data_IF_100252335567
#
_entry.id   IF_100252335567
#
_cell.length_a   1.000
_cell.length_b   1.000
_cell.length_c   1.000
_cell.angle_alpha   90.00
_cell.angle_beta   90.00
_cell.angle_gamma   90.00
#
_symmetry.space_group_name_H-M   'P 1'
#
loop_
_entity.id
_entity.type
_entity.pdbx_description
1 polymer ?
#
# COMPACT_ATOMS: atom_id res chain seq x y z
N UNK A 1 -16.24 28.37 18.29
CA UNK A 1 -14.41 28.03 18.56
C UNK A 1 -13.96 28.18 17.28
N UNK A 2 -12.38 28.97 17.35
CA UNK A 2 -11.79 28.90 16.41
C UNK A 2 -11.14 27.87 15.67
N UNK A 3 -11.49 27.15 14.65
CA UNK A 3 -10.61 26.05 14.26
C UNK A 3 -9.23 26.44 14.30
N UNK A 4 -8.25 25.65 14.73
CA UNK A 4 -6.69 25.71 14.68
C UNK A 4 -6.68 25.21 13.22
N UNK A 5 -6.50 25.84 12.46
CA UNK A 5 -5.71 25.09 11.03
C UNK A 5 -4.35 24.62 11.16
N UNK A 6 -4.29 23.73 10.79
CA UNK A 6 -2.75 23.17 10.97
C UNK A 6 -2.50 22.25 9.97
N UNK A 7 -1.22 23.03 9.44
CA UNK A 7 -0.74 22.59 7.65
C UNK A 7 0.23 21.40 8.23
N UNK A 8 0.25 20.04 7.97
CA UNK A 8 1.25 19.05 7.89
C UNK A 8 2.61 19.48 7.46
N UNK A 9 3.43 19.13 7.99
CA UNK A 9 5.38 18.87 7.38
C UNK A 9 5.17 17.14 7.36
N UNK A 10 5.76 16.67 6.15
CA UNK A 10 6.20 15.20 5.95
C UNK A 10 7.63 15.23 6.10
N UNK A 11 8.29 14.31 6.95
CA UNK A 11 9.25 13.25 6.72
C UNK A 11 9.52 11.86 5.92
N UNK A 12 10.02 11.83 4.87
CA UNK A 12 9.68 10.63 4.12
C UNK A 12 11.13 9.90 3.86
N UNK A 13 11.08 8.54 3.38
CA UNK A 13 12.38 7.42 3.26
C UNK A 13 11.77 7.21 1.77
N UNK A 14 13.05 7.32 0.74
CA UNK A 14 12.62 6.70 -0.69
C UNK A 14 14.07 6.09 -0.84
N UNK A 15 13.89 5.31 -2.08
CA UNK A 15 15.31 4.93 -3.07
C UNK A 15 15.19 5.75 -3.73
N UNK A 16 16.81 5.99 -3.83
CA UNK A 16 17.20 6.49 -5.53
C UNK A 16 16.76 5.91 -6.86
N UNK A 17 16.56 6.71 -7.96
CA UNK A 17 15.69 6.44 -8.82
C UNK A 17 14.09 5.98 -9.08
N UNK A 18 13.76 5.90 -7.89
CA UNK A 18 12.35 6.37 -7.59
C UNK A 18 11.47 7.66 -7.99
N UNK A 19 10.14 7.27 -7.88
CA UNK A 19 9.35 8.47 -8.07
C UNK A 19 8.16 8.43 -6.63
N UNK A 20 8.16 9.22 -5.78
CA UNK A 20 7.06 10.37 -4.64
C UNK A 20 6.63 10.25 -4.60
N UNK A 21 4.88 10.38 -4.80
CA UNK A 21 4.08 10.96 -4.47
C UNK A 21 3.48 11.42 -3.66
N UNK A 22 3.03 12.85 -3.16
CA UNK A 22 2.05 13.35 -1.92
C UNK A 22 1.34 14.21 -2.24
N UNK A 23 0.70 14.66 -0.93
CA UNK A 23 -0.87 15.52 -1.10
C UNK A 23 -0.46 16.11 0.25
N UNK A 24 -0.58 17.32 0.23
CA UNK A 24 -0.77 18.39 1.61
C UNK A 24 -2.00 18.30 2.05
N UNK A 25 -2.26 18.01 3.17
CA UNK A 25 -3.57 17.68 4.03
C UNK A 25 -3.32 18.65 4.84
N UNK A 26 -4.95 19.40 5.41
CA UNK A 26 -4.90 20.61 6.15
C UNK A 26 -6.46 20.34 6.74
N UNK A 27 -6.29 19.95 8.27
CA UNK A 27 -7.62 19.62 8.54
C UNK A 27 -8.74 20.25 9.01
N UNK A 28 -9.86 19.78 7.97
CA UNK A 28 -10.79 20.51 8.23
C UNK A 28 -10.78 22.15 7.00
N UNK A 29 -10.24 21.57 6.06
CA UNK A 29 -10.52 22.66 5.05
C UNK A 29 -10.51 21.86 3.69
N UNK A 30 -11.34 22.13 2.74
CA UNK A 30 -11.93 21.68 0.88
C UNK A 30 -10.66 22.05 0.20
N UNK A 31 -9.80 21.17 -0.69
CA UNK A 31 -9.19 21.01 -1.73
C UNK A 31 -9.52 22.18 -2.81
N UNK A 32 -11.00 22.98 -2.83
CA UNK A 32 -11.42 23.84 -3.57
C UNK A 32 -10.80 25.37 -2.83
N UNK A 33 -10.79 25.27 -1.77
CA UNK A 33 -10.00 26.13 -0.74
C UNK A 33 -8.83 26.59 -0.72
N UNK A 34 -7.95 25.91 -1.17
CA UNK A 34 -6.71 25.82 -0.91
C UNK A 34 -5.96 26.58 -2.53
N UNK A 35 -4.67 27.01 -2.62
CA UNK A 35 -3.86 27.28 -3.68
C UNK A 35 -2.73 26.78 -3.23
N UNK A 36 -2.01 26.00 -3.92
CA UNK A 36 -0.72 25.84 -3.64
C UNK A 36 1.13 25.93 -4.86
N UNK A 37 2.16 26.34 -4.18
CA UNK A 37 3.04 26.98 -4.82
C UNK A 37 4.23 26.62 -4.37
N UNK A 38 5.57 26.66 -5.22
CA UNK A 38 6.66 26.05 -4.44
C UNK A 38 6.84 27.59 -3.57
N UNK A 39 7.68 27.48 -2.91
CA UNK A 39 8.29 28.70 -1.41
C UNK A 39 9.80 28.32 -1.72
N UNK A 40 10.08 26.74 -1.85
CA UNK A 40 11.39 26.54 -1.50
C UNK A 40 11.49 25.12 -2.75
N UNK A 41 12.17 25.24 -3.82
CA UNK A 41 12.32 24.03 -4.79
C UNK A 41 13.07 22.96 -4.09
N UNK A 42 13.26 21.92 -4.51
CA UNK A 42 14.35 21.16 -4.68
C UNK A 42 15.96 20.94 -5.01
N UNK A 43 16.51 20.74 -4.45
CA UNK A 43 17.93 21.03 -4.81
C UNK A 43 18.56 20.02 -5.83
N UNK A 44 18.01 18.65 -5.37
CA UNK A 44 18.70 17.48 -6.06
C UNK A 44 17.63 16.77 -6.84
N UNK A 45 16.71 17.15 -7.13
CA UNK A 45 15.62 16.08 -8.14
C UNK A 45 14.90 17.35 -8.36
N UNK A 46 13.39 16.88 -9.32
CA UNK A 46 12.50 17.36 -9.96
C UNK A 46 11.52 17.21 -9.08
N UNK A 47 10.20 18.54 -8.89
CA UNK A 47 9.37 18.21 -8.15
C UNK A 47 8.38 18.88 -8.71
N UNK A 48 7.15 18.64 -9.10
CA UNK A 48 5.71 18.61 -9.74
C UNK A 48 4.91 19.34 -8.74
N UNK A 49 4.44 20.05 -9.03
CA UNK A 49 2.96 20.43 -7.43
C UNK A 49 2.01 21.35 -8.92
N UNK A 50 0.58 20.75 -8.06
CA UNK A 50 -0.63 21.19 -8.75
C UNK A 50 -1.30 21.89 -7.94
N UNK A 51 -2.37 23.32 -7.98
CA UNK A 51 -2.64 24.23 -7.46
C UNK A 51 -3.46 23.33 -6.26
N UNK A 52 -4.38 22.61 -6.16
CA UNK A 52 -4.93 21.32 -5.64
C UNK A 52 -3.95 20.67 -4.03
N UNK A 53 -2.61 20.47 -4.46
CA UNK A 53 -1.77 20.10 -3.39
C UNK A 53 -1.31 18.91 -3.93
N UNK A 54 -1.53 18.50 -4.53
CA UNK A 54 -0.82 17.21 -5.13
C UNK A 54 0.70 17.69 -5.40
N UNK A 55 1.75 16.65 -5.47
CA UNK A 55 2.68 17.03 -5.49
C UNK A 55 3.32 15.63 -5.43
N UNK A 56 4.85 15.74 -6.68
CA UNK A 56 5.76 14.69 -7.35
C UNK A 56 6.90 14.85 -7.27
N UNK A 57 8.31 14.21 -6.70
CA UNK A 57 9.53 14.20 -6.27
C UNK A 57 10.21 12.90 -7.37
N UNK A 58 11.33 13.24 -8.20
CA UNK A 58 11.92 12.27 -8.55
C UNK A 58 13.26 13.21 -8.21
N UNK A 59 14.25 12.37 -7.42
CA UNK A 59 15.79 12.87 -6.90
C UNK A 59 16.76 12.82 -8.53
N UNK A 60 17.41 13.56 -8.43
CA UNK A 60 18.60 13.77 -9.69
C UNK A 60 19.37 12.29 -9.54
N UNK A 61 19.41 11.66 -10.93
CA UNK A 61 19.83 10.22 -11.01
C UNK A 61 21.46 10.18 -9.87
N UNK A 62 21.73 9.08 -9.05
CA UNK A 62 23.06 8.82 -8.25
C UNK A 62 22.65 9.63 -7.19
N UNK A 63 22.06 10.46 -6.76
CA UNK A 63 21.54 11.50 -5.54
C UNK A 63 21.46 10.34 -3.98
N UNK A 64 22.06 10.72 -3.06
CA UNK A 64 21.74 9.42 -1.85
C UNK A 64 22.02 10.96 -0.77
N UNK A 65 20.92 11.05 -0.32
CA UNK A 65 20.85 11.88 1.40
C UNK A 65 19.58 12.25 1.61
N UNK A 66 19.82 13.44 2.48
CA UNK A 66 18.21 14.39 2.44
C UNK A 66 18.25 15.53 1.94
N UNK A 67 16.64 15.69 1.18
CA UNK A 67 16.19 16.58 0.65
C UNK A 67 15.33 17.23 1.16
N UNK A 68 15.08 18.31 0.87
CA UNK A 68 14.06 19.85 1.66
C UNK A 68 13.70 20.65 0.77
N UNK A 69 12.19 20.70 0.54
CA UNK A 69 11.63 21.84 -0.30
C UNK A 69 10.41 21.97 0.35
N UNK A 70 9.62 23.39 0.21
CA UNK A 70 8.95 24.32 0.85
C UNK A 70 7.82 24.50 0.11
N UNK A 71 6.48 23.81 0.07
CA UNK A 71 5.45 23.94 -0.28
C UNK A 71 4.28 25.23 0.42
N UNK A 72 4.23 26.49 -0.16
CA UNK A 72 3.13 27.79 0.18
C UNK A 72 1.81 27.16 -0.18
N UNK A 73 1.28 27.49 0.86
CA UNK A 73 -0.40 27.22 0.78
C UNK A 73 -1.51 28.36 0.97
N UNK A 74 -1.91 28.71 0.29
CA UNK A 74 -2.57 30.26 0.34
C UNK A 74 -4.27 29.63 0.52
N UNK A 75 -4.86 29.72 1.88
CA UNK A 75 -6.20 29.12 1.86
C UNK A 75 -7.32 30.21 2.08
N UNK A 76 -8.29 30.42 1.55
CA UNK A 76 -9.39 31.23 1.21
C UNK A 76 -10.20 31.42 2.94
N UNK A 77 -9.69 32.87 3.11
CA UNK A 77 -10.20 33.07 4.65
C UNK A 77 -9.58 33.27 5.45
N UNK A 78 -8.28 32.53 5.36
CA UNK A 78 -7.41 32.00 6.47
C UNK A 78 -6.04 32.82 6.23
N UNK A 79 -5.42 32.58 4.78
CA UNK A 79 -4.24 33.32 4.66
C UNK A 79 -2.94 32.31 4.28
N UNK A 80 -2.21 32.95 4.05
CA UNK A 80 -0.86 31.74 3.61
C UNK A 80 -0.53 30.90 4.95
N UNK A 81 0.02 29.35 4.41
CA UNK A 81 0.43 28.56 5.44
C UNK A 81 1.70 27.93 4.61
N UNK A 82 2.44 26.94 5.58
CA UNK A 82 3.77 26.38 4.62
C UNK A 82 3.87 25.40 5.36
N UNK A 83 3.96 24.08 4.37
CA UNK A 83 4.55 22.74 4.12
C UNK A 83 5.88 22.63 3.92
N UNK A 84 6.48 21.66 4.89
CA UNK A 84 7.60 21.13 4.78
C UNK A 84 8.08 19.99 4.41
N UNK A 85 8.56 19.22 3.01
CA UNK A 85 8.83 18.23 2.86
C UNK A 85 10.01 17.71 2.65
N UNK A 86 10.61 17.06 3.69
CA UNK A 86 11.87 16.25 4.57
C UNK A 86 11.67 15.15 3.52
N UNK A 87 12.89 14.67 2.67
CA UNK A 87 12.92 13.45 1.93
C UNK A 87 14.49 12.96 2.29
N UNK A 88 14.18 11.78 2.88
CA UNK A 88 15.70 11.06 3.21
C UNK A 88 15.88 9.56 1.71
N UNK A 89 16.87 10.31 0.64
CA UNK A 89 16.98 9.27 -0.77
C UNK A 89 17.89 9.10 -0.10
N UNK A 90 17.64 7.27 0.10
CA UNK A 90 18.49 6.14 0.41
C UNK A 90 19.20 5.64 -0.75
N UNK A 91 20.37 4.75 -0.80
CA UNK A 91 20.86 3.84 -2.32
C UNK A 91 19.70 3.09 -1.79
N UNK A 92 19.61 2.51 -3.55
CA UNK A 92 19.28 1.55 -4.10
C UNK A 92 19.94 0.69 -4.26
N UNK A 93 20.16 -0.67 -3.67
CA UNK A 93 21.03 -1.57 -3.87
C UNK A 93 20.27 -2.29 -5.12
N UNK A 94 21.26 -2.54 -6.59
CA UNK A 94 20.92 -3.01 -7.44
C UNK A 94 20.91 -4.57 -6.86
N UNK A 95 20.08 -5.64 -6.15
CA UNK A 95 20.26 -6.90 -6.35
C UNK A 95 19.68 -7.28 -7.76
N UNK A 96 19.99 -8.20 -8.39
CA UNK A 96 20.10 -8.52 -9.61
C UNK A 96 18.67 -9.72 -9.51
N UNK A 97 17.43 -9.03 -9.06
CA UNK A 97 16.54 -10.04 -8.97
C UNK A 97 16.18 -10.62 -10.33
N UNK A 98 15.58 -12.09 -9.61
CA UNK A 98 15.00 -13.05 -10.80
C UNK A 98 13.68 -12.63 -9.72
N UNK A 99 12.68 -12.13 -10.53
CA UNK A 99 11.25 -12.37 -10.13
C UNK A 99 10.24 -12.79 -10.79
N UNK A 100 9.19 -13.01 -10.23
CA UNK A 100 7.70 -13.45 -10.85
C UNK A 100 6.77 -12.37 -10.12
N UNK A 101 5.86 -11.88 -10.56
CA UNK A 101 4.92 -10.94 -10.07
C UNK A 101 3.68 -12.02 -10.29
N UNK A 102 2.74 -12.14 -9.05
CA UNK A 102 1.46 -12.46 -9.07
C UNK A 102 1.03 -11.65 -9.03
N UNK A 103 -0.41 -11.73 -9.22
CA UNK A 103 -1.51 -10.91 -8.93
C UNK A 103 -2.49 -12.15 -8.37
N UNK A 104 -3.77 -11.78 -7.34
CA UNK A 104 -4.53 -12.29 -6.96
C UNK A 104 -5.94 -11.19 -6.46
N UNK A 105 -6.87 -11.77 -6.94
CA UNK A 105 -8.22 -10.82 -7.16
C UNK A 105 -8.95 -12.06 -6.27
N UNK A 106 -9.54 -11.57 -5.00
CA UNK A 106 -10.44 -12.69 -4.34
C UNK A 106 -11.88 -12.19 -3.58
N UNK A 107 -12.93 -13.26 -3.41
CA UNK A 107 -13.81 -12.77 -2.48
C UNK A 107 -13.77 -13.15 -1.23
N UNK A 108 -13.15 -12.70 -0.25
CA UNK A 108 -12.93 -14.02 1.03
C UNK A 108 -13.97 -13.23 2.21
N UNK A 109 -14.83 -14.41 2.86
CA UNK A 109 -15.94 -14.46 3.29
C UNK A 109 -15.76 -14.70 4.73
N UNK A 110 -16.42 -13.88 5.86
CA UNK A 110 -16.19 -13.92 7.05
C UNK A 110 -17.37 -14.61 7.49
N UNK A 111 -17.32 -15.77 7.11
CA UNK A 111 -18.78 -16.58 7.84
C UNK A 111 -18.95 -16.32 9.20
N UNK A 112 -20.20 -16.45 9.76
CA UNK A 112 -20.65 -16.35 10.98
C UNK A 112 -21.05 -15.30 11.75
N UNK A 113 -21.21 -14.10 10.92
CA UNK A 113 -21.47 -12.70 11.59
C UNK A 113 -22.58 -11.91 10.66
N UNK A 114 -23.72 -12.64 10.34
CA UNK A 114 -24.55 -11.70 9.69
C UNK A 114 -25.42 -10.71 10.24
N UNK A 115 -25.35 -10.84 11.64
CA UNK A 115 -26.05 -9.82 12.22
C UNK A 115 -25.49 -8.88 12.98
N UNK A 116 -24.10 -9.16 12.83
CA UNK A 116 -22.79 -7.91 13.30
C UNK A 116 -22.07 -7.03 12.69
N UNK A 117 -21.48 -5.98 12.93
CA UNK A 117 -20.83 -4.99 11.84
C UNK A 117 -19.53 -5.74 12.52
N UNK A 118 -19.01 -5.89 11.33
CA UNK A 118 -17.57 -6.01 11.23
C UNK A 118 -16.48 -5.25 10.50
N UNK A 119 -15.57 -4.74 11.51
CA UNK A 119 -14.74 -3.95 11.17
C UNK A 119 -13.39 -4.74 10.80
N UNK A 120 -12.79 -3.92 9.59
CA UNK A 120 -11.10 -4.83 9.41
C UNK A 120 -10.06 -4.08 9.79
N UNK A 121 -9.63 -4.31 10.75
CA UNK A 121 -8.36 -3.88 11.18
C UNK A 121 -6.91 -3.84 10.26
N UNK A 122 -6.65 -5.59 9.45
CA UNK A 122 -5.75 -5.30 8.61
C UNK A 122 -6.10 -6.71 7.94
N UNK A 123 -5.24 -6.91 7.23
CA UNK A 123 -5.35 -8.23 6.22
C UNK A 123 -3.58 -9.12 5.88
N UNK A 124 -3.15 -9.93 7.18
CA UNK A 124 -1.91 -10.21 6.15
C UNK A 124 -1.83 -11.31 5.42
N UNK A 125 -0.99 -11.63 4.61
CA UNK A 125 -0.93 -12.54 3.59
C UNK A 125 0.72 -12.68 3.54
N UNK A 126 0.72 -14.16 3.63
CA UNK A 126 1.60 -14.86 4.06
C UNK A 126 1.71 -15.71 2.84
N UNK A 127 2.66 -15.77 2.03
CA UNK A 127 3.48 -16.80 0.84
C UNK A 127 4.32 -18.30 1.36
N UNK A 128 3.84 -19.00 0.59
CA UNK A 128 4.21 -20.36 1.28
C UNK A 128 4.47 -21.21 -0.32
N UNK A 129 5.80 -21.00 -0.58
CA UNK A 129 6.18 -22.53 -1.57
C UNK A 129 6.79 -23.60 -1.22
N UNK A 130 5.52 -24.51 -1.78
CA UNK A 130 5.38 -26.21 -1.58
C UNK A 130 6.40 -27.07 -2.60
N UNK A 131 6.17 -26.51 -3.50
CA UNK A 131 7.62 -27.75 -4.58
C UNK A 131 7.98 -26.52 -5.26
N UNK A 132 9.50 -26.60 -5.76
CA UNK A 132 9.86 -26.27 -6.91
C UNK A 132 10.92 -27.11 -7.69
N UNK A 133 10.45 -27.04 -9.12
CA UNK A 133 11.01 -27.70 -10.25
C UNK A 133 11.54 -26.82 -11.15
N UNK A 134 13.03 -27.25 -11.14
CA UNK A 134 13.82 -26.77 -12.34
C UNK A 134 13.59 -27.00 -13.85
N UNK A 135 13.14 -26.62 -14.90
CA UNK A 135 12.70 -27.49 -15.79
C UNK A 135 13.53 -26.76 -17.07
N UNK A 136 14.45 -27.46 -17.68
CA UNK A 136 15.19 -26.82 -18.48
C UNK A 136 15.06 -27.00 -20.14
N UNK A 137 15.12 -26.54 -21.07
CA UNK A 137 14.73 -26.45 -22.50
C UNK A 137 15.98 -26.58 -23.37
N UNK A 138 16.81 -27.52 -23.58
CA UNK A 138 18.22 -27.83 -24.14
C UNK A 138 17.81 -27.49 -25.63
N UNK A 139 17.04 -27.24 -26.50
CA UNK A 139 16.71 -26.49 -27.98
C UNK A 139 16.53 -24.99 -27.71
N UNK A 140 16.28 -24.23 -26.79
CA UNK A 140 16.55 -22.96 -27.08
C UNK A 140 17.77 -22.07 -25.70
N UNK A 141 18.10 -23.22 -24.91
CA UNK A 141 18.88 -22.55 -24.17
C UNK A 141 18.64 -22.53 -22.91
N UNK A 142 17.26 -22.39 -22.54
CA UNK A 142 16.28 -21.61 -21.37
C UNK A 142 16.01 -22.06 -20.32
N UNK A 143 16.04 -22.07 -18.94
CA UNK A 143 15.91 -22.45 -18.08
C UNK A 143 14.74 -21.60 -17.32
N UNK A 144 13.73 -22.54 -16.58
CA UNK A 144 12.64 -22.06 -15.95
C UNK A 144 12.34 -22.75 -14.55
N UNK A 145 12.30 -21.87 -13.64
CA UNK A 145 11.67 -23.01 -12.51
C UNK A 145 10.07 -22.65 -12.46
N UNK A 146 9.54 -23.82 -11.89
CA UNK A 146 7.77 -23.95 -11.89
C UNK A 146 7.74 -23.82 -10.21
N UNK A 147 6.73 -23.81 -9.65
CA UNK A 147 6.45 -22.99 -8.58
C UNK A 147 5.64 -23.54 -8.04
N UNK A 148 4.99 -23.76 -6.81
CA UNK A 148 3.65 -24.69 -6.75
C UNK A 148 3.73 -24.03 -5.01
N UNK A 149 2.97 -23.52 -4.59
CA UNK A 149 2.56 -22.75 -3.49
C UNK A 149 1.23 -22.02 -3.22
N UNK A 150 0.95 -21.74 -1.88
CA UNK A 150 -0.25 -20.74 -1.70
C UNK A 150 0.01 -19.42 -1.20
N UNK A 151 -1.40 -19.09 -1.01
CA UNK A 151 -0.87 -17.31 -0.43
C UNK A 151 -1.98 -17.90 1.35
N UNK A 152 -2.04 -17.42 2.22
CA UNK A 152 -2.49 -17.25 3.02
C UNK A 152 -3.07 -16.10 3.62
N UNK A 153 -4.55 -15.97 3.75
CA UNK A 153 -5.26 -14.34 3.87
C UNK A 153 -5.28 -14.99 5.62
N UNK A 154 -5.11 -14.16 6.18
CA UNK A 154 -5.40 -13.85 7.62
C UNK A 154 -5.89 -12.43 8.23
N UNK A 155 -6.79 -12.15 7.56
CA UNK A 155 -7.87 -11.33 8.38
C UNK A 155 -8.32 -11.02 9.64
N UNK A 156 -7.46 -9.93 10.43
CA UNK A 156 -8.31 -9.36 11.81
C UNK A 156 -8.92 -8.50 11.57
N UNK A 157 -10.49 -9.07 11.98
CA UNK A 157 -11.75 -8.18 12.64
C UNK A 157 -11.72 -7.95 13.76
N UNK A 158 -12.41 -6.78 13.92
CA UNK A 158 -12.87 -6.14 14.85
C UNK A 158 -14.94 -6.55 14.88
N UNK A 159 -15.42 -7.08 15.82
CA UNK A 159 -17.00 -7.42 15.67
C UNK A 159 -17.84 -6.77 16.31
N UNK A 160 -18.29 -6.09 16.35
CA UNK A 160 -19.63 -5.59 17.66
C UNK A 160 -20.61 -5.12 17.32
N UNK A 161 -21.69 -4.55 17.81
CA UNK A 161 -23.32 -4.27 17.20
C UNK A 161 -23.00 -2.56 17.56
N UNK A 162 -24.05 -2.22 16.50
CA UNK A 162 -24.77 -0.98 16.60
C UNK A 162 -25.29 -0.94 17.40
N UNK A 163 -26.10 0.10 18.52
CA UNK A 163 -26.44 0.57 19.50
C UNK A 163 -27.69 0.75 18.64
N UNK A 164 -29.00 -0.19 19.28
CA UNK A 164 -30.47 -0.40 18.61
C UNK A 164 -31.03 0.88 17.95
N UNK A 165 -30.62 2.26 18.77
CA UNK A 165 -31.54 2.90 18.73
C UNK A 165 -31.21 3.92 17.00
N UNK A 166 -29.73 3.30 16.96
CA UNK A 166 -29.26 4.02 15.67
C UNK A 166 -29.87 3.45 13.82
N UNK A 167 -30.13 1.88 14.40
CA UNK A 167 -30.97 1.22 13.29
C UNK A 167 -31.81 2.14 12.51
N UNK A 168 -32.51 2.57 13.15
CA UNK A 168 -34.08 3.01 12.18
C UNK A 168 -33.68 4.27 11.35
N UNK A 169 -32.56 4.83 11.17
CA UNK A 169 -32.02 5.91 9.90
C UNK A 169 -30.78 5.08 9.01
N UNK A 170 -31.18 4.03 8.70
CA UNK A 170 -30.37 2.66 7.36
C UNK A 170 -30.34 3.60 6.06
N UNK A 171 -30.91 4.79 6.19
CA UNK A 171 -30.72 5.64 3.97
C UNK A 171 -29.79 7.03 4.52
N UNK A 172 -28.93 7.30 5.57
CA UNK A 172 -28.25 8.89 5.68
C UNK A 172 -26.85 8.39 6.02
N UNK A 173 -25.88 8.65 5.16
CA UNK A 173 -24.50 8.93 4.78
C UNK A 173 -24.05 9.63 6.34
N UNK A 174 -24.54 9.68 7.19
CA UNK A 174 -24.19 10.22 8.74
C UNK A 174 -23.84 9.46 9.82
N UNK A 175 -23.21 8.29 9.42
CA UNK A 175 -22.81 7.47 10.57
C UNK A 175 -21.60 7.47 10.59
N UNK A 176 -20.99 8.22 11.68
CA UNK A 176 -19.44 8.48 11.61
C UNK A 176 -18.55 7.34 12.38
N UNK A 177 -17.73 7.12 12.34
CA UNK A 177 -17.00 6.35 12.41
C UNK A 177 -16.09 6.33 14.38
N UNK A 178 -17.06 7.14 14.76
CA UNK A 178 -16.91 7.08 16.64
C UNK A 178 -17.70 6.25 17.04
N UNK A 179 -18.89 6.06 16.33
CA UNK A 179 -20.36 4.87 17.14
C UNK A 179 -19.95 3.21 17.09
N UNK A 180 -19.22 2.84 16.35
CA UNK A 180 -18.91 1.38 16.41
C UNK A 180 -17.97 0.99 17.70
N UNK A 181 -18.83 0.69 18.69
CA UNK A 181 -17.87 0.22 19.66
C UNK A 181 -17.95 -1.91 19.80
N UNK A 182 -16.46 -2.17 19.44
CA UNK A 182 -15.97 -3.02 18.87
C UNK A 182 -16.29 -4.83 20.42
N UNK A 183 -16.62 -5.47 20.40
CA UNK A 183 -17.07 -6.54 21.49
C UNK A 183 -16.33 -7.59 21.81
N UNK A 184 -15.77 -7.92 20.40
CA UNK A 184 -14.98 -9.24 20.23
C UNK A 184 -13.52 -9.00 19.61
N UNK A 185 -12.42 -9.54 19.48
CA UNK A 185 -11.72 -9.55 18.09
C UNK A 185 -11.54 -10.94 17.88
N UNK A 186 -11.57 -10.78 16.57
CA UNK A 186 -11.63 -12.26 15.62
C UNK A 186 -10.61 -12.62 14.63
N UNK A 187 -10.16 -13.68 14.02
CA UNK A 187 -9.58 -14.14 12.89
C UNK A 187 -9.88 -15.33 11.93
N UNK A 188 -10.15 -14.57 10.86
CA UNK A 188 -10.49 -15.42 9.82
C UNK A 188 -9.40 -15.85 8.62
N UNK A 189 -9.10 -17.12 8.64
CA UNK A 189 -8.27 -17.99 8.05
C UNK A 189 -8.19 -18.04 6.16
N UNK A 190 -7.81 -17.68 4.90
CA UNK A 190 -8.26 -18.10 3.96
C UNK A 190 -6.98 -18.69 3.10
N UNK A 191 -6.63 -19.91 2.62
CA UNK A 191 -5.80 -20.72 1.84
C UNK A 191 -6.25 -21.01 0.53
N UNK A 192 -5.49 -19.80 -0.38
CA UNK A 192 -5.37 -20.45 -1.83
C UNK A 192 -4.30 -20.60 -2.30
N UNK A 193 -4.18 -22.05 -3.00
CA UNK A 193 -3.08 -22.37 -3.61
C UNK A 193 -2.60 -21.83 -5.06
N UNK A 194 -1.95 -21.53 -5.53
CA UNK A 194 -0.95 -21.08 -6.70
C UNK A 194 0.20 -22.24 -7.74
N UNK A 195 -0.09 -22.13 -8.92
CA UNK A 195 1.07 -22.69 -9.51
C UNK A 195 1.85 -21.10 -10.44
N UNK A 196 3.00 -21.15 -10.65
CA UNK A 196 3.68 -20.23 -11.73
C UNK A 196 5.00 -21.10 -12.22
N UNK A 197 5.54 -19.91 -13.16
CA UNK A 197 6.58 -20.09 -13.67
C UNK A 197 7.61 -18.98 -13.90
N UNK A 198 8.48 -18.78 -13.38
CA UNK A 198 9.93 -17.94 -13.17
C UNK A 198 10.52 -18.02 -14.72
N UNK A 199 11.17 -16.90 -15.23
CA UNK A 199 11.99 -17.44 -16.27
C UNK A 199 13.65 -17.34 -15.44
N UNK A 200 14.57 -17.88 -15.70
CA UNK A 200 15.82 -18.14 -14.71
C UNK A 200 16.77 -17.41 -15.59
N UNK A 201 16.81 -17.28 -17.23
CA UNK A 201 17.67 -17.22 -18.13
C UNK A 201 18.65 -18.09 -17.82
N UNK A 202 19.67 -17.83 -18.09
CA UNK A 202 21.14 -18.41 -17.24
C UNK A 202 21.12 -19.12 -16.53
N UNK A 203 20.64 -18.46 -15.23
CA UNK A 203 20.48 -19.01 -14.18
C UNK A 203 20.33 -20.33 -13.70
N UNK A 204 21.48 -20.95 -12.95
CA UNK A 204 21.30 -22.57 -12.37
C UNK A 204 20.33 -22.01 -10.64
N UNK A 205 19.40 -22.97 -10.59
CA UNK A 205 19.37 -22.84 -9.19
C UNK A 205 19.95 -24.13 -8.32
N UNK A 206 20.51 -23.92 -7.29
CA UNK A 206 21.15 -24.50 -6.77
C UNK A 206 19.93 -25.32 -5.75
N UNK A 207 20.36 -26.51 -4.79
CA UNK A 207 19.10 -27.11 -4.40
C UNK A 207 18.81 -26.22 -3.05
N UNK A 208 19.46 -25.40 -2.63
CA UNK A 208 19.31 -24.61 -1.74
C UNK A 208 18.92 -23.17 -1.82
N UNK A 209 18.08 -23.00 -3.32
CA UNK A 209 18.01 -21.35 -3.29
C UNK A 209 16.29 -21.33 -2.54
N UNK A 210 16.58 -20.02 -2.00
CA UNK A 210 15.73 -19.40 -1.08
C UNK A 210 14.60 -18.36 -2.14
N UNK A 211 13.61 -18.81 -1.89
CA UNK A 211 12.40 -18.39 -2.57
C UNK A 211 12.18 -17.53 -1.67
N UNK A 212 11.90 -15.89 -2.27
CA UNK A 212 11.77 -14.82 -1.11
C UNK A 212 10.26 -14.57 -1.94
N UNK A 213 9.47 -13.90 -0.68
CA UNK A 213 8.58 -12.88 -1.26
C UNK A 213 8.42 -11.67 -0.60
N UNK A 214 7.55 -10.95 -1.21
CA UNK A 214 7.53 -9.12 -0.99
C UNK A 214 5.71 -9.17 -1.98
N UNK A 215 5.25 -8.37 -0.78
CA UNK A 215 3.77 -7.89 -1.13
C UNK A 215 4.09 -6.31 -1.74
N UNK A 216 4.23 -6.45 -3.02
CA UNK A 216 3.84 -4.56 -3.38
C UNK A 216 3.02 -4.14 -3.58
N UNK A 217 1.97 -4.54 -3.43
CA UNK A 217 0.49 -3.87 -3.56
C UNK A 217 -0.38 -4.62 -2.65
N UNK A 218 -1.65 -3.79 -1.69
CA UNK A 218 -2.41 -4.73 -1.38
C UNK A 218 -3.42 -3.54 -1.24
N UNK A 219 -4.80 -3.80 -1.83
CA UNK A 219 -6.11 -2.75 -1.30
C UNK A 219 -7.14 -4.01 -0.79
N UNK A 220 -7.82 -3.57 0.08
CA UNK A 220 -9.67 -4.44 0.16
C UNK A 220 -10.16 -3.48 0.24
N UNK A 221 -11.86 -4.10 -0.02
CA UNK A 221 -13.14 -3.56 0.09
C UNK A 221 -13.84 -4.60 1.08
N UNK A 222 -14.51 -3.60 1.94
CA UNK A 222 -15.83 -4.73 2.83
C UNK A 222 -16.98 -4.25 1.82
N UNK A 223 -17.43 -5.64 1.62
CA UNK A 223 -18.99 -5.42 0.64
C UNK A 223 -20.00 -6.05 1.78
N UNK A 224 -21.00 -5.70 1.79
CA UNK A 224 -22.16 -6.16 2.68
C UNK A 224 -21.81 -6.52 4.26
N UNK A 225 -20.74 -6.33 5.08
CA UNK A 225 -20.17 -6.40 6.01
C UNK A 225 -19.64 -8.04 6.46
N UNK A 226 -19.86 -9.03 5.22
CA UNK A 226 -19.24 -10.19 5.67
C UNK A 226 -18.35 -10.58 3.94
N UNK A 227 -18.54 -10.18 2.82
CA UNK A 227 -17.44 -10.10 1.88
C UNK A 227 -16.47 -9.13 1.71
N UNK A 228 -15.30 -10.00 1.94
CA UNK A 228 -13.89 -9.04 1.46
C UNK A 228 -13.86 -9.13 0.04
N UNK A 229 -13.73 -8.16 -0.88
CA UNK A 229 -12.89 -7.75 -1.89
C UNK A 229 -11.11 -7.59 -2.03
N UNK A 230 -10.70 -8.73 -1.91
CA UNK A 230 -9.14 -8.30 -2.31
C UNK A 230 -8.51 -8.07 -2.89
N UNK A 231 -7.69 -7.52 -3.13
CA UNK A 231 -6.80 -7.43 -4.28
C UNK A 231 -4.99 -7.29 -3.49
N UNK A 232 -3.94 -8.18 -4.44
CA UNK A 232 -3.17 -8.24 -4.45
C UNK A 232 -1.68 -8.70 -5.00
N UNK A 233 -0.74 -7.65 -5.13
CA UNK A 233 0.72 -8.19 -5.53
C UNK A 233 1.67 -9.02 -4.98
N UNK A 234 1.62 -10.04 -5.50
CA UNK A 234 3.42 -10.44 -4.67
C UNK A 234 4.11 -10.55 -5.96
N UNK A 235 5.39 -10.23 -5.15
CA UNK A 235 6.33 -10.27 -5.96
C UNK A 235 7.00 -11.56 -5.61
N UNK A 236 7.49 -12.62 -6.40
CA UNK A 236 8.28 -13.78 -6.00
C UNK A 236 9.30 -13.61 -6.26
N UNK A 237 10.99 -13.65 -5.80
CA UNK A 237 12.33 -13.16 -6.34
C UNK A 237 13.49 -14.09 -5.68
N UNK A 238 14.50 -14.32 -6.20
CA UNK A 238 15.70 -15.10 -5.82
C UNK A 238 16.71 -13.87 -6.35
N UNK A 239 17.05 -13.65 -4.92
CA UNK A 239 18.26 -12.58 -4.19
C UNK A 239 19.46 -13.05 -5.27
N UNK A 240 20.08 -12.50 -6.19
CA UNK A 240 21.66 -12.41 -6.85
C UNK A 240 22.78 -11.93 -5.81
#
# INVERSE_FOLDING_TARGET
>A
MSTKIKVHNYSMVMKQGSRMDGRILIKNISRDQIQCSFDKEPEHGKAELTTNGYWSYVPTKDFVGQEQFRIKVMITDVGEKYSTITIDVEEQELSTKISKFLQFEERLMIENYEDEIVEISHIAIITTIKKQEQINNHFNHTSKLKLEGSIKYVIYCEVGLVPAEKRSFWMDESIHEGDFIAEKQVQVEKEIPFETEMELGDYVVDDDVEILSEIKYQSFRLINYDEVHHYCAVELYIDK
#
